data_IF_929448505043
#
_entry.id   IF_929448505043
#
_cell.length_a   1.000
_cell.length_b   1.000
_cell.length_c   1.000
_cell.angle_alpha   90.00
_cell.angle_beta   90.00
_cell.angle_gamma   90.00
#
_symmetry.space_group_name_H-M   'P 1'
#
loop_
_entity.id
_entity.type
_entity.pdbx_description
1 polymer ?
#
# COMPACT_ATOMS: atom_id res chain seq x y z
N UNK A 1 -5.73 7.28 -10.08
CA UNK A 1 -7.56 6.38 -10.57
C UNK A 1 -7.68 5.42 -9.13
N UNK A 2 -8.66 4.75 -8.56
CA UNK A 2 -9.01 3.55 -7.93
C UNK A 2 -9.13 2.83 -8.53
N UNK A 3 -9.14 1.60 -9.21
CA UNK A 3 -9.88 0.19 -9.59
C UNK A 3 -10.03 -0.87 -8.45
N UNK A 4 -10.82 -1.54 -9.19
CA UNK A 4 -11.25 -2.63 -8.26
C UNK A 4 -10.20 -3.74 -7.40
N UNK A 5 -9.24 -3.71 -8.47
CA UNK A 5 -7.92 -4.60 -8.01
C UNK A 5 -6.85 -3.89 -7.62
N UNK A 6 -6.56 -2.56 -8.39
CA UNK A 6 -5.15 -2.09 -8.75
C UNK A 6 -5.62 -0.15 -8.29
N UNK A 7 -4.50 0.15 -8.26
CA UNK A 7 -4.65 2.01 -7.92
C UNK A 7 -3.69 2.40 -8.63
N UNK A 8 -4.07 3.22 -9.81
CA UNK A 8 -3.13 3.84 -11.04
C UNK A 8 -3.01 5.30 -10.31
N UNK A 9 -1.62 5.33 -10.33
CA UNK A 9 -1.01 6.86 -10.05
C UNK A 9 -0.04 7.05 -11.14
N UNK A 10 -0.48 8.65 -11.02
CA UNK A 10 0.34 9.77 -11.79
C UNK A 10 2.11 10.18 -12.17
N UNK A 11 2.92 9.61 -12.94
CA UNK A 11 3.78 10.06 -12.23
C UNK A 11 4.98 10.65 -13.16
N UNK A 12 4.27 11.85 -13.99
CA UNK A 12 5.00 12.95 -15.19
C UNK A 12 6.43 13.21 -15.17
N UNK A 13 6.77 13.64 -13.53
CA UNK A 13 8.10 13.84 -13.06
C UNK A 13 9.23 12.97 -13.84
N UNK A 14 8.80 11.35 -13.17
CA UNK A 14 9.55 10.84 -13.85
C UNK A 14 10.18 10.31 -14.74
N UNK A 15 8.59 10.13 -15.63
CA UNK A 15 8.56 9.67 -17.10
C UNK A 15 9.40 10.67 -17.75
N UNK A 16 8.94 11.89 -17.76
CA UNK A 16 9.64 13.54 -18.56
C UNK A 16 11.17 13.15 -18.47
N UNK A 17 11.49 12.61 -17.38
CA UNK A 17 12.62 13.06 -16.71
C UNK A 17 13.80 12.07 -17.43
N UNK A 18 13.24 11.37 -17.42
CA UNK A 18 13.43 9.55 -18.45
C UNK A 18 13.43 10.12 -19.70
N UNK A 19 12.30 10.05 -20.25
CA UNK A 19 12.29 10.67 -21.71
C UNK A 19 13.50 11.82 -22.21
N UNK A 20 13.59 13.04 -21.29
CA UNK A 20 14.41 13.81 -21.44
C UNK A 20 15.73 13.63 -22.02
N UNK A 21 15.93 13.01 -20.97
CA UNK A 21 17.75 11.96 -20.86
C UNK A 21 17.59 11.36 -22.05
N UNK A 22 16.83 10.83 -22.62
CA UNK A 22 17.08 9.73 -23.99
C UNK A 22 17.13 10.88 -24.95
N UNK A 23 16.03 11.38 -25.21
CA UNK A 23 16.35 12.66 -25.95
C UNK A 23 17.61 13.25 -26.00
N UNK A 24 17.84 14.06 -25.02
CA UNK A 24 19.39 14.46 -25.26
C UNK A 24 20.49 13.82 -25.56
N UNK A 25 20.41 12.51 -25.02
CA UNK A 25 21.41 11.52 -25.27
C UNK A 25 21.24 11.08 -26.91
N UNK A 26 19.92 10.99 -27.37
CA UNK A 26 19.82 11.09 -29.02
C UNK A 26 20.39 11.85 -29.99
N UNK A 27 19.64 12.96 -29.45
CA UNK A 27 20.47 14.44 -30.35
C UNK A 27 21.54 14.80 -30.13
N UNK A 28 22.47 14.66 -29.14
CA UNK A 28 23.57 14.60 -28.64
C UNK A 28 24.53 13.60 -29.64
N UNK A 29 24.12 12.61 -29.50
CA UNK A 29 24.58 11.51 -30.50
C UNK A 29 24.93 12.09 -31.86
N UNK A 30 23.13 12.27 -32.52
CA UNK A 30 23.34 12.65 -34.22
C UNK A 30 23.93 14.12 -34.31
N UNK A 31 24.01 14.96 -33.37
CA UNK A 31 25.56 16.35 -33.71
C UNK A 31 26.29 15.89 -33.44
N UNK A 32 26.93 15.13 -32.67
CA UNK A 32 28.30 14.43 -32.70
C UNK A 32 28.65 13.99 -33.69
N UNK A 33 27.83 13.29 -34.62
CA UNK A 33 27.87 12.69 -35.65
C UNK A 33 28.24 13.71 -36.97
N UNK A 34 27.19 14.83 -36.79
CA UNK A 34 27.23 15.99 -37.92
C UNK A 34 28.64 16.81 -37.80
N UNK A 35 29.03 17.02 -36.60
CA UNK A 35 29.74 18.03 -36.17
C UNK A 35 31.13 17.94 -35.97
N UNK A 36 31.41 16.28 -35.59
CA UNK A 36 33.05 15.81 -36.14
C UNK A 36 33.35 14.88 -37.03
N UNK A 37 32.47 14.56 -38.46
CA UNK A 37 32.41 14.12 -39.40
C UNK A 37 33.35 14.59 -40.23
N UNK A 38 34.83 14.98 -40.06
CA UNK A 38 35.63 14.78 -40.76
C UNK A 38 37.16 14.89 -39.69
N UNK A 39 37.02 15.18 -38.66
CA UNK A 39 37.94 15.19 -37.86
C UNK A 39 38.89 14.03 -37.17
N UNK A 40 38.25 13.31 -37.17
CA UNK A 40 38.60 11.63 -36.57
C UNK A 40 38.86 10.71 -37.58
N UNK A 41 40.48 10.61 -38.44
CA UNK A 41 40.79 9.75 -39.21
C UNK A 41 40.13 7.98 -38.80
N UNK A 42 39.75 7.84 -39.31
CA UNK A 42 39.54 5.89 -39.12
C UNK A 42 38.17 5.26 -38.62
N UNK A 43 37.56 6.43 -37.86
CA UNK A 43 35.98 6.09 -37.33
C UNK A 43 34.89 6.53 -37.72
N UNK A 44 33.88 5.67 -38.26
CA UNK A 44 32.66 6.43 -38.93
C UNK A 44 31.56 7.29 -37.94
N UNK A 45 31.43 8.58 -38.39
CA UNK A 45 30.83 9.30 -37.36
C UNK A 45 29.04 8.57 -37.16
N UNK A 46 28.85 8.11 -37.84
CA UNK A 46 27.48 7.30 -37.80
C UNK A 46 27.11 6.40 -36.65
N UNK A 47 28.55 5.81 -35.97
CA UNK A 47 28.58 4.82 -35.34
C UNK A 47 28.02 5.62 -33.35
N UNK A 48 28.44 6.77 -33.55
CA UNK A 48 28.25 7.67 -31.80
C UNK A 48 26.43 7.68 -32.13
N UNK A 49 25.80 7.82 -33.49
CA UNK A 49 24.39 8.04 -33.65
C UNK A 49 23.80 6.49 -33.27
N UNK A 50 24.58 5.24 -33.74
CA UNK A 50 23.86 4.22 -33.36
C UNK A 50 24.21 3.61 -31.55
N UNK A 51 25.34 4.00 -31.24
CA UNK A 51 25.69 4.32 -30.03
C UNK A 51 24.22 4.70 -28.71
N UNK A 52 24.17 5.84 -29.45
CA UNK A 52 23.64 6.75 -28.56
C UNK A 52 21.87 6.40 -28.83
N UNK A 53 21.64 5.62 -29.70
CA UNK A 53 20.38 5.62 -29.90
C UNK A 53 20.35 4.11 -29.33
N UNK A 54 21.08 2.83 -28.86
CA UNK A 54 20.77 1.84 -28.65
C UNK A 54 21.28 2.23 -26.38
N UNK A 55 22.09 3.25 -26.52
CA UNK A 55 22.12 3.29 -24.68
C UNK A 55 20.93 4.14 -24.23
N UNK A 56 20.11 4.86 -25.09
CA UNK A 56 18.88 5.45 -24.90
C UNK A 56 17.67 4.53 -24.79
N UNK A 57 17.81 3.77 -25.87
CA UNK A 57 16.89 2.28 -25.59
C UNK A 57 16.74 1.50 -24.40
N UNK A 58 18.31 1.30 -23.75
CA UNK A 58 18.82 0.88 -22.70
C UNK A 58 18.05 1.58 -21.59
N UNK A 59 18.23 2.20 -22.00
CA UNK A 59 17.66 3.74 -20.30
C UNK A 59 16.10 3.07 -20.13
N UNK A 60 15.62 3.46 -21.37
CA UNK A 60 14.22 3.00 -21.39
C UNK A 60 13.55 2.23 -21.10
N UNK A 61 14.46 0.92 -20.73
CA UNK A 61 14.21 -0.40 -20.38
C UNK A 61 14.43 -0.70 -18.99
N UNK A 62 15.50 -0.11 -18.43
CA UNK A 62 15.76 -0.30 -17.40
C UNK A 62 14.91 0.56 -16.80
N UNK A 63 14.72 2.11 -17.27
CA UNK A 63 13.52 3.09 -16.60
C UNK A 63 12.22 2.14 -16.28
N UNK A 64 11.55 1.16 -17.18
CA UNK A 64 10.65 0.65 -17.19
C UNK A 64 10.76 -0.38 -15.94
N UNK A 65 11.75 -1.20 -15.51
CA UNK A 65 11.02 -2.33 -15.05
C UNK A 65 11.87 -1.66 -13.61
N UNK A 66 12.29 -0.87 -13.31
CA UNK A 66 12.64 -0.52 -11.78
C UNK A 66 11.92 -0.09 -10.57
N UNK A 67 10.84 0.04 -11.39
CA UNK A 67 9.65 0.82 -10.83
C UNK A 67 8.72 -0.11 -9.87
N UNK A 68 8.42 -0.67 -11.27
CA UNK A 68 6.97 -1.89 -10.95
C UNK A 68 7.74 -2.52 -11.90
N UNK A 69 7.03 -3.95 -11.49
CA UNK A 69 7.66 -5.55 -11.82
C UNK A 69 6.65 -5.46 -13.50
N UNK A 70 5.36 -5.12 -13.41
CA UNK A 70 4.41 -5.26 -14.61
C UNK A 70 4.13 -4.17 -15.15
N UNK A 71 5.03 -2.75 -14.98
CA UNK A 71 4.68 -1.85 -16.09
C UNK A 71 4.43 -2.15 -17.54
N UNK A 72 3.17 -1.73 -17.82
CA UNK A 72 3.16 -2.02 -19.54
C UNK A 72 3.40 -0.79 -20.24
N UNK A 73 3.73 -1.06 -21.80
CA UNK A 73 4.32 0.26 -22.07
C UNK A 73 3.49 1.32 -23.00
N UNK A 74 2.06 1.07 -22.43
CA UNK A 74 1.00 2.08 -22.38
C UNK A 74 0.69 2.77 -21.84
N UNK A 75 0.92 1.87 -19.64
CA UNK A 75 0.88 3.04 -18.73
C UNK A 75 2.22 3.95 -19.13
N UNK A 76 3.12 3.54 -19.19
CA UNK A 76 4.40 4.40 -19.47
C UNK A 76 4.22 5.41 -20.12
N UNK A 77 3.89 5.13 -21.24
CA UNK A 77 4.21 6.39 -22.26
C UNK A 77 2.93 7.43 -21.69
N UNK A 78 1.54 6.66 -20.99
CA UNK A 78 0.37 7.55 -20.99
C UNK A 78 1.12 8.77 -18.80
N UNK A 79 2.56 8.25 -18.27
CA UNK A 79 2.90 8.52 -17.17
C UNK A 79 2.17 8.27 -16.27
N UNK A 80 1.60 6.69 -16.44
CA UNK A 80 0.93 6.34 -15.06
C UNK A 80 1.41 4.83 -15.08
N UNK A 81 1.30 4.67 -13.37
CA UNK A 81 1.52 3.51 -12.86
C UNK A 81 0.80 2.85 -12.00
N UNK A 82 0.68 1.22 -12.09
CA UNK A 82 -0.69 0.74 -12.15
C UNK A 82 0.00 -0.07 -10.48
N UNK A 83 -0.14 0.38 -9.22
CA UNK A 83 -0.22 -0.51 -8.13
C UNK A 83 -0.86 -1.60 -7.92
N UNK A 84 -0.74 -2.66 -7.39
CA UNK A 84 -0.97 -3.69 -6.88
C UNK A 84 -0.96 -3.95 -5.43
N UNK A 85 0.22 -3.40 -4.98
CA UNK A 85 0.49 -3.50 -3.51
C UNK A 85 0.29 -2.08 -2.68
N UNK A 86 -0.01 -2.15 -1.25
CA UNK A 86 0.04 -0.95 -0.50
C UNK A 86 1.67 -0.69 -0.65
N UNK A 87 3.02 -1.32 -0.97
CA UNK A 87 4.12 -1.38 -0.43
C UNK A 87 4.25 -0.47 -2.07
N UNK A 88 4.44 -0.56 -3.00
CA UNK A 88 4.50 -0.19 -4.58
C UNK A 88 4.06 0.88 -4.58
N UNK A 89 2.15 1.04 -4.36
CA UNK A 89 1.75 2.68 -3.86
C UNK A 89 2.87 3.97 -3.03
N UNK A 90 2.97 3.36 -2.11
CA UNK A 90 4.11 3.82 -0.40
C UNK A 90 5.07 4.58 -1.36
N UNK A 91 5.74 3.21 -2.27
CA UNK A 91 7.03 3.63 -3.35
C UNK A 91 7.30 4.89 -4.43
N UNK A 92 5.73 4.19 -4.68
CA UNK A 92 5.36 5.69 -6.37
C UNK A 92 5.03 6.79 -5.59
N UNK A 93 4.26 7.03 -4.61
CA UNK A 93 3.93 7.85 -3.96
C UNK A 93 4.38 8.95 -2.98
N UNK A 94 5.94 8.04 -2.54
CA UNK A 94 6.54 9.22 -1.67
C UNK A 94 5.73 9.37 -0.48
N UNK A 95 4.82 8.87 -0.12
CA UNK A 95 3.78 8.40 1.00
C UNK A 95 4.36 7.42 2.43
N UNK A 96 4.32 7.09 3.00
CA UNK A 96 4.38 5.99 4.63
C UNK A 96 3.48 5.40 4.12
N UNK A 97 3.92 4.06 4.75
CA UNK A 97 3.16 2.76 4.24
C UNK A 97 1.58 2.76 5.27
N UNK A 98 1.75 3.47 6.05
CA UNK A 98 1.24 3.44 7.18
C UNK A 98 0.13 4.58 7.11
N UNK A 99 0.57 5.48 6.10
CA UNK A 99 -0.20 6.95 5.67
C UNK A 99 -1.19 6.02 4.40
N UNK A 100 -0.83 5.38 3.84
CA UNK A 100 -1.33 4.80 2.48
C UNK A 100 -2.28 3.90 3.12
N UNK A 101 -2.40 3.18 3.77
CA UNK A 101 -2.96 2.32 5.06
C UNK A 101 -4.28 3.01 5.80
N UNK A 102 -3.93 4.03 6.26
CA UNK A 102 -5.07 4.40 6.82
C UNK A 102 -5.58 5.48 5.96
N UNK A 103 -5.44 5.54 4.90
CA UNK A 103 -6.32 6.27 3.57
C UNK A 103 -6.89 5.51 3.12
N UNK A 104 -6.67 4.16 2.93
CA UNK A 104 -7.38 3.30 2.58
C UNK A 104 -8.63 2.54 3.09
N UNK A 105 -8.08 2.60 4.25
CA UNK A 105 -8.97 1.97 5.56
C UNK A 105 -10.30 3.35 5.79
N UNK A 106 -9.95 4.50 6.11
CA UNK A 106 -10.93 5.61 5.95
C UNK A 106 -11.95 5.79 5.07
N UNK A 107 -11.50 5.91 4.11
CA UNK A 107 -12.14 5.84 2.23
C UNK A 107 -12.75 4.61 1.97
N UNK A 108 -12.36 3.05 2.50
CA UNK A 108 -13.57 1.84 1.98
C UNK A 108 -14.74 1.97 2.12
N UNK A 109 -15.25 2.85 2.66
CA UNK A 109 -16.69 3.04 2.05
C UNK A 109 -17.34 3.58 1.11
N UNK A 110 -16.50 4.46 0.34
CA UNK A 110 -16.52 5.20 -1.32
C UNK A 110 -15.47 4.63 -2.34
N UNK A 111 -14.85 3.46 -2.06
CA UNK A 111 -13.92 2.97 -2.73
C UNK A 111 -14.12 1.66 -3.19
N UNK A 112 -14.06 0.99 -4.77
CA UNK A 112 -14.15 -0.26 -5.12
C UNK A 112 -13.19 -0.61 -4.63
N UNK A 113 -12.29 -0.77 -4.01
CA UNK A 113 -10.98 -1.55 -4.23
C UNK A 113 -11.47 -2.75 -2.77
N UNK A 114 -10.99 -4.14 -3.81
CA UNK A 114 -11.46 -5.44 -2.81
C UNK A 114 -9.89 -5.58 -2.77
N UNK A 115 -9.65 -5.86 -1.26
CA UNK A 115 -8.01 -6.34 -0.66
C UNK A 115 -7.76 -7.90 -0.76
N UNK A 116 -6.80 -8.02 -1.00
CA UNK A 116 -6.24 -9.61 -0.42
C UNK A 116 -4.95 -9.35 0.00
N UNK A 117 -4.57 -10.46 0.78
CA UNK A 117 -2.89 -10.80 1.22
C UNK A 117 -3.27 -10.68 2.68
N UNK A 118 -2.15 -10.79 3.30
CA UNK A 118 -1.77 -11.62 4.77
C UNK A 118 -2.99 -10.70 5.95
N UNK A 119 -3.00 -8.87 5.46
CA UNK A 119 -3.61 -8.44 6.54
C UNK A 119 -4.90 -7.49 6.08
N UNK A 120 -5.08 -8.56 5.10
CA UNK A 120 -6.68 -8.13 4.57
C UNK A 120 -7.81 -8.17 5.67
N UNK A 121 -7.41 -8.80 6.83
CA UNK A 121 -9.15 -8.88 7.40
C UNK A 121 -9.52 -7.43 8.39
N UNK A 122 -8.34 -6.84 8.19
CA UNK A 122 -8.76 -5.30 8.46
C UNK A 122 -9.80 -4.81 7.78
N UNK A 123 -9.86 -5.04 6.21
CA UNK A 123 -10.87 -4.55 5.24
C UNK A 123 -12.21 -5.48 5.87
N UNK A 124 -13.14 -4.70 5.31
CA UNK A 124 -14.81 -4.90 4.89
C UNK A 124 -14.80 -6.36 3.66
N UNK A 125 -13.92 -5.18 2.65
CA UNK A 125 -14.44 -5.88 1.29
C UNK A 125 -12.84 -6.91 0.84
N UNK A 126 -13.26 -7.80 1.02
CA UNK A 126 -11.98 -8.79 0.57
C UNK A 126 -12.24 -9.64 -0.51
N UNK A 127 -11.29 -10.07 -1.48
CA UNK A 127 -11.53 -10.38 -2.45
C UNK A 127 -10.50 -12.17 -2.55
N UNK A 128 -11.05 -13.36 -2.95
CA UNK A 128 -10.92 -14.46 -2.42
C UNK A 128 -9.83 -14.64 -3.23
N UNK A 129 -9.34 -14.24 -4.97
CA UNK A 129 -7.74 -14.20 -5.74
C UNK A 129 -8.37 -12.46 -6.32
N UNK A 130 -7.39 -12.59 -6.74
CA UNK A 130 -7.27 -11.01 -7.73
C UNK A 130 -7.07 -9.67 -6.74
N UNK A 131 -7.18 -9.46 -5.43
CA UNK A 131 -7.50 -8.25 -5.08
C UNK A 131 -6.36 -7.51 -5.09
N UNK A 132 -6.32 -6.01 -4.31
CA UNK A 132 -5.19 -5.50 -4.25
C UNK A 132 -4.75 -5.94 -3.30
N UNK A 133 -3.21 -6.35 -2.84
CA UNK A 133 -2.58 -6.64 -1.62
C UNK A 133 -1.87 -5.85 -0.41
N UNK A 134 -2.75 -6.07 0.73
CA UNK A 134 -2.08 -5.17 1.81
C UNK A 134 -0.98 -6.31 2.21
N UNK A 135 -0.06 -5.70 2.03
CA UNK A 135 1.01 -6.71 2.55
C UNK A 135 2.34 -5.91 3.45
N UNK A 136 1.33 -4.72 4.04
CA UNK A 136 1.83 -4.19 5.59
C UNK A 136 0.99 -4.14 6.08
N UNK A 137 1.88 -4.87 7.49
CA UNK A 137 1.39 -4.96 8.84
C UNK A 137 0.84 -3.52 9.44
N UNK A 138 -0.58 -3.68 9.60
CA UNK A 138 -1.03 -2.13 10.38
C UNK A 138 -0.78 -1.69 11.91
N UNK A 139 -0.32 -0.72 12.21
CA UNK A 139 0.08 -0.21 13.41
C UNK A 139 -1.81 0.26 14.51
N UNK A 140 -1.25 0.12 15.46
CA UNK A 140 -2.54 0.56 16.14
C UNK A 140 -2.90 2.24 16.11
N UNK A 141 -1.99 2.54 15.90
CA UNK A 141 -2.27 4.23 15.55
C UNK A 141 -2.72 4.20 14.01
N UNK A 142 -2.62 3.66 13.09
CA UNK A 142 -2.92 3.79 11.70
C UNK A 142 -4.78 3.23 11.79
N UNK A 143 -4.59 2.20 12.45
CA UNK A 143 -5.71 1.94 12.55
C UNK A 143 -7.09 2.91 13.49
N UNK A 144 -6.57 3.50 14.39
CA UNK A 144 -7.13 5.01 15.34
C UNK A 144 -7.64 5.94 13.92
N UNK A 145 -6.27 6.26 13.56
CA UNK A 145 -6.85 7.56 12.51
C UNK A 145 -7.61 7.01 11.00
N UNK A 146 -7.68 6.03 11.10
CA UNK A 146 -8.66 5.74 9.77
C UNK A 146 -10.26 5.02 10.76
N UNK A 147 -10.13 5.24 12.02
CA UNK A 147 -11.65 5.17 12.48
C UNK A 147 -11.69 3.79 13.15
N UNK A 148 -10.75 2.80 13.91
CA UNK A 148 -11.09 1.61 14.18
C UNK A 148 -10.33 1.68 15.37
N UNK A 149 -11.14 1.87 16.66
CA UNK A 149 -10.33 2.24 18.07
C UNK A 149 -10.84 0.88 18.22
N UNK A 150 -9.47 0.07 19.25
CA UNK A 150 -9.17 -0.99 19.75
C UNK A 150 -9.65 -0.78 21.22
N UNK A 151 -10.37 -1.66 22.07
CA UNK A 151 -11.66 -1.31 23.31
C UNK A 151 -10.87 -2.78 23.84
N UNK A 152 -10.53 -2.55 25.26
CA UNK A 152 -10.32 -3.52 26.53
C UNK A 152 -11.74 -3.83 27.25
N UNK A 153 -11.65 -4.98 26.98
CA UNK A 153 -13.24 -5.42 27.22
C UNK A 153 -12.20 -6.59 28.49
N UNK A 154 -13.77 -6.74 29.64
CA UNK A 154 -13.48 -8.12 30.40
C UNK A 154 -14.83 -9.23 30.23
N UNK A 155 -13.65 -10.16 29.83
CA UNK A 155 -15.07 -11.31 29.54
C UNK A 155 -14.36 -12.01 31.66
N UNK A 156 -15.64 -13.62 31.06
CA UNK A 156 -15.49 -14.39 31.77
C UNK A 156 -14.25 -15.10 32.14
N UNK A 157 -13.31 -15.31 30.56
CA UNK A 157 -12.12 -15.84 30.94
C UNK A 157 -11.05 -15.28 30.40
N UNK A 158 -11.28 -13.48 31.14
CA UNK A 158 -9.87 -12.70 30.97
C UNK A 158 -10.19 -11.60 30.31
N UNK A 159 -9.73 -10.58 30.42
CA UNK A 159 -8.93 -9.29 29.91
C UNK A 159 -9.36 -9.64 28.07
N UNK A 160 -10.16 -9.00 27.06
CA UNK A 160 -9.62 -9.52 25.83
C UNK A 160 -9.81 -7.94 24.66
N UNK A 161 -9.28 -7.67 23.93
CA UNK A 161 -9.03 -6.41 22.94
C UNK A 161 -10.38 -6.95 21.85
N UNK A 162 -11.29 -5.65 21.48
CA UNK A 162 -12.52 -5.86 20.20
C UNK A 162 -11.89 -4.69 19.98
N UNK A 163 -12.17 -4.64 18.14
CA UNK A 163 -12.19 -3.65 17.42
C UNK A 163 -13.70 -2.86 17.16
N UNK A 164 -13.80 -1.45 17.10
CA UNK A 164 -14.89 -0.63 17.05
C UNK A 164 -14.57 0.01 15.83
N UNK A 165 -15.34 -0.57 15.00
CA UNK A 165 -15.22 0.38 13.59
C UNK A 165 -16.09 1.42 13.63
N UNK A 166 -15.71 2.84 13.34
CA UNK A 166 -16.58 3.74 13.63
C UNK A 166 -16.59 4.46 12.08
N UNK A 167 -15.81 4.21 10.86
CA UNK A 167 -15.92 4.35 9.79
C UNK A 167 -17.08 4.48 8.97
N UNK A 168 -17.29 6.40 8.79
CA UNK A 168 -18.61 6.39 7.60
C UNK A 168 -18.71 5.68 6.67
N UNK A 169 -20.13 5.51 6.72
CA UNK A 169 -20.63 4.69 5.72
C UNK A 169 -20.30 3.09 5.71
N UNK A 170 -19.50 3.06 6.64
CA UNK A 170 -19.85 1.72 7.06
C UNK A 170 -20.96 0.89 7.25
N UNK A 171 -21.91 0.41 6.75
CA UNK A 171 -23.22 -0.13 7.21
C UNK A 171 -23.11 -1.12 8.92
N UNK A 172 -21.90 -1.25 8.86
CA UNK A 172 -21.87 -2.04 10.19
C UNK A 172 -20.79 -1.40 11.49
N UNK A 173 -22.09 -0.41 11.81
CA UNK A 173 -21.53 0.76 13.11
C UNK A 173 -21.60 -0.22 14.02
N UNK A 174 -20.77 -1.33 15.43
CA UNK A 174 -20.82 -2.45 15.56
C UNK A 174 -20.86 -1.26 16.98
N UNK A 175 -22.36 -1.72 17.45
CA UNK A 175 -22.37 -1.39 19.24
C UNK A 175 -21.92 -2.37 19.94
N UNK A 176 -21.14 -1.62 21.06
CA UNK A 176 -20.28 -2.61 22.09
C UNK A 176 -21.65 -1.91 23.24
N UNK A 177 -22.44 -2.71 23.84
CA UNK A 177 -23.21 -2.12 25.07
C UNK A 177 -21.58 -2.60 26.60
N UNK A 178 -22.29 -0.95 26.72
CA UNK A 178 -21.13 -0.19 28.00
C UNK A 178 -21.00 -0.82 29.01
N UNK A 179 -22.83 -1.45 29.29
CA UNK A 179 -22.92 -2.35 30.87
C UNK A 179 -24.24 -3.49 30.35
N UNK A 180 -23.61 -4.40 31.32
CA UNK A 180 -24.75 -5.62 31.11
C UNK A 180 -23.83 -6.59 30.15
N UNK A 181 -24.50 -8.32 30.31
CA UNK A 181 -24.19 -8.80 29.68
C UNK A 181 -24.43 -9.01 28.08
N UNK A 182 -23.12 -8.82 27.12
CA UNK A 182 -23.65 -8.87 26.04
C UNK A 182 -23.44 -10.63 25.81
N UNK A 183 -24.63 -10.73 25.09
CA UNK A 183 -25.29 -12.23 24.55
C UNK A 183 -24.28 -12.51 23.74
N UNK A 184 -23.87 -13.78 23.06
CA UNK A 184 -23.10 -14.36 22.70
C UNK A 184 -22.52 -13.35 21.02
N UNK A 185 -22.19 -12.47 21.14
CA UNK A 185 -21.61 -11.72 19.83
C UNK A 185 -20.61 -12.24 18.89
N UNK A 186 -20.95 -12.29 17.59
CA UNK A 186 -19.84 -12.72 16.75
C UNK A 186 -18.90 -11.28 16.41
N UNK A 187 -18.03 -10.97 17.12
CA UNK A 187 -16.84 -9.87 16.82
C UNK A 187 -15.65 -10.54 16.48
N UNK A 188 -14.78 -9.54 16.09
CA UNK A 188 -13.49 -9.53 15.61
C UNK A 188 -12.37 -9.36 17.56
N UNK A 189 -11.57 -10.34 17.76
CA UNK A 189 -11.21 -9.83 19.04
C UNK A 189 -9.89 -11.10 18.99
N UNK A 190 -9.13 -10.10 20.28
CA UNK A 190 -7.82 -10.55 20.75
C UNK A 190 -7.65 -11.16 22.36
N UNK A 191 -8.07 -12.50 22.57
CA UNK A 191 -8.67 -13.00 23.63
C UNK A 191 -6.88 -13.15 24.60
N UNK A 192 -6.23 -13.41 24.03
CA UNK A 192 -4.52 -13.53 24.52
C UNK A 192 -3.93 -12.64 24.07
N UNK A 193 -4.16 -11.77 25.19
CA UNK A 193 -3.15 -10.45 25.00
C UNK A 193 -1.55 -10.61 26.03
N UNK A 194 -0.82 -10.41 24.58
CA UNK A 194 0.67 -10.79 25.26
C UNK A 194 1.33 -9.82 26.29
N UNK A 195 1.94 -10.08 27.38
CA UNK A 195 2.26 -10.10 28.62
C UNK A 195 2.97 -8.60 27.97
N UNK A 196 3.31 -7.67 29.18
CA UNK A 196 4.24 -6.00 28.74
C UNK A 196 5.45 -6.73 28.62
N UNK A 197 5.97 -7.70 29.04
CA UNK A 197 7.69 -8.50 28.79
C UNK A 197 8.03 -8.79 27.82
N UNK A 198 6.71 -9.60 26.62
CA UNK A 198 6.53 -9.77 25.44
C UNK A 198 6.88 -9.10 24.09
N UNK A 199 8.05 -8.38 24.07
CA UNK A 199 8.82 -6.97 23.60
C UNK A 199 8.36 -7.18 21.84
N UNK A 200 7.83 -8.49 21.05
CA UNK A 200 7.34 -8.96 19.72
C UNK A 200 6.68 -9.46 19.07
N UNK A 201 5.75 -9.61 19.99
CA UNK A 201 3.97 -11.00 19.50
C UNK A 201 2.85 -9.61 19.28
N UNK A 202 3.07 -9.67 18.39
CA UNK A 202 1.78 -9.04 17.43
C UNK A 202 0.53 -8.97 17.94
N UNK A 203 -0.36 -8.77 17.97
CA UNK A 203 -1.70 -8.79 18.58
C UNK A 203 -2.88 -10.05 17.57
N UNK A 204 -2.70 -11.47 17.73
CA UNK A 204 -3.52 -11.93 16.97
C UNK A 204 -4.57 -11.80 17.30
N UNK A 205 -5.81 -11.08 16.14
CA UNK A 205 -7.36 -11.06 15.91
C UNK A 205 -7.65 -11.71 15.29
N UNK A 206 -9.06 -12.33 15.37
CA UNK A 206 -9.86 -13.38 15.22
C UNK A 206 -10.87 -13.49 15.52
N UNK A 207 -11.95 -13.60 14.36
CA UNK A 207 -12.94 -14.04 14.60
C UNK A 207 -14.01 -15.52 16.05
N UNK A 208 -14.59 -14.09 16.69
CA UNK A 208 -14.68 -15.34 17.96
C UNK A 208 -16.24 -15.04 18.40
N UNK A 209 -16.81 -15.78 19.32
CA UNK A 209 -18.16 -15.28 19.64
C UNK A 209 -17.92 -15.36 20.98
N UNK A 210 -18.17 -13.65 21.52
CA UNK A 210 -17.35 -13.64 23.05
C UNK A 210 -18.67 -13.11 23.68
N UNK A 211 -18.64 -13.45 25.48
CA UNK A 211 -19.98 -12.57 25.99
C UNK A 211 -18.46 -11.56 27.04
N UNK A 212 -19.11 -10.61 27.43
CA UNK A 212 -18.27 -9.38 28.02
C UNK A 212 -18.96 -8.96 29.30
N UNK A 213 -18.74 -8.95 30.34
CA UNK A 213 -19.27 -7.81 31.65
C UNK A 213 -19.08 -6.28 31.68
N UNK A 214 -18.24 -5.67 31.45
CA UNK A 214 -17.63 -4.46 31.46
C UNK A 214 -16.68 -3.94 29.95
N UNK A 215 -16.90 -3.15 29.46
CA UNK A 215 -16.11 -2.32 29.04
C UNK A 215 -15.23 -1.40 29.98
N UNK A 216 -13.86 -1.92 29.95
CA UNK A 216 -12.05 -1.31 30.57
C UNK A 216 -11.44 0.25 30.11
N UNK A 217 -11.67 0.22 29.05
CA UNK A 217 -11.50 1.17 28.12
C UNK A 217 -10.92 1.22 26.93
N UNK A 218 -10.14 2.46 26.42
CA UNK A 218 -9.69 2.44 25.35
C UNK A 218 -8.00 1.67 25.10
N UNK A 219 -7.93 0.58 24.21
CA UNK A 219 -6.61 0.16 24.20
C UNK A 219 -5.45 1.09 23.65
N UNK A 220 -3.85 1.60 24.34
CA UNK A 220 -3.68 2.72 24.02
C UNK A 220 -2.28 2.02 24.03
N UNK A 221 -1.68 1.02 23.26
CA UNK A 221 -0.38 0.62 23.06
C UNK A 221 0.04 1.19 21.40
N UNK A 222 0.51 2.45 21.25
CA UNK A 222 0.93 2.92 19.96
C UNK A 222 1.59 2.56 19.58
N UNK A 223 2.55 1.73 19.51
CA UNK A 223 4.02 0.83 18.70
C UNK A 223 3.62 -0.77 18.93
N UNK A 224 2.53 -0.92 19.05
CA UNK A 224 2.30 -3.10 19.06
C UNK A 224 1.76 -3.07 17.46
N UNK A 225 2.28 -3.75 16.97
CA UNK A 225 1.51 -4.49 15.96
C UNK A 225 0.36 -5.63 15.84
N UNK A 226 -0.14 -6.06 14.69
CA UNK A 226 -1.70 -6.57 14.39
C UNK A 226 -1.00 -7.80 13.69
N UNK A 227 -1.63 -9.17 13.85
CA UNK A 227 -1.17 -10.39 13.42
C UNK A 227 -2.71 -11.02 13.12
#
# INVERSE_FOLDING_TARGET
MIQETSIVIKCPKYVNTVFGLTVVLVVGGFLCGLLVGSRVDGVDPFNFTVFSWLLGGFILLVAKIMRVSDWTWRDFLQRQVTCRSVCEVANVSELSQQEVLAYLLSSESHQMLRTSGPFQKVFAKSAVENGFSIDVNPDIQTLLASGIITVKILTIDGEALVWLRLIPGSGRVQHIPVYGKADEVEIFACVDLPLPDDGSEGLAFSHQKLSWSKVLGVYNAVEKRIR
#
